data_IF_553093251839
#
_entry.id   IF_553093251839
#
_cell.length_a   1.000
_cell.length_b   1.000
_cell.length_c   1.000
_cell.angle_alpha   90.00
_cell.angle_beta   90.00
_cell.angle_gamma   90.00
#
_symmetry.space_group_name_H-M   'P 1'
#
loop_
_entity.id
_entity.type
_entity.pdbx_description
1 polymer ?
#
# COMPACT_ATOMS: atom_id res chain seq x y z
N UNK A 1 17.26 4.32 8.12
CA UNK A 1 16.41 2.84 8.41
C UNK A 1 15.36 3.93 9.31
N UNK A 2 15.35 4.41 10.49
CA UNK A 2 15.02 4.42 11.51
C UNK A 2 13.68 5.76 10.84
N UNK A 3 14.31 6.99 10.08
CA UNK A 3 13.58 7.73 9.58
C UNK A 3 12.49 7.00 9.06
N UNK A 4 12.61 6.07 7.82
CA UNK A 4 11.80 5.86 7.20
C UNK A 4 10.51 4.69 7.94
N UNK A 5 10.91 4.15 8.94
CA UNK A 5 10.17 3.67 9.98
C UNK A 5 9.11 4.67 10.77
N UNK A 6 9.66 5.73 11.03
CA UNK A 6 9.21 6.90 11.46
C UNK A 6 8.21 7.56 10.57
N UNK A 7 8.66 7.61 9.36
CA UNK A 7 7.32 8.26 8.53
C UNK A 7 6.42 7.10 8.10
N UNK A 8 6.60 5.57 7.87
CA UNK A 8 5.35 4.51 7.57
C UNK A 8 4.30 4.72 9.06
N UNK A 9 4.38 4.56 10.11
CA UNK A 9 4.09 4.87 11.57
C UNK A 9 3.10 6.09 11.65
N UNK A 10 4.08 7.12 11.04
CA UNK A 10 2.81 8.68 11.11
C UNK A 10 1.87 8.84 9.71
N UNK A 11 1.96 7.88 8.76
CA UNK A 11 1.40 7.60 7.77
C UNK A 11 -0.23 6.74 8.30
N UNK A 12 0.33 6.02 8.91
CA UNK A 12 -1.04 5.06 9.66
C UNK A 12 -2.35 6.74 10.83
N UNK A 13 -3.42 6.19 10.35
CA UNK A 13 -4.13 7.03 11.00
C UNK A 13 -4.19 6.78 12.37
N UNK A 14 -4.14 8.08 13.26
CA UNK A 14 -3.93 7.74 14.80
C UNK A 14 -4.84 6.42 15.56
N UNK A 15 -6.16 7.12 14.86
CA UNK A 15 -7.11 5.60 15.55
C UNK A 15 -6.33 3.65 15.14
N UNK A 16 -5.77 4.07 14.59
CA UNK A 16 -5.18 2.44 14.27
C UNK A 16 -3.80 2.43 14.30
N UNK A 17 -3.17 3.54 15.16
CA UNK A 17 -1.64 3.19 15.37
C UNK A 17 -2.03 2.24 16.87
N UNK A 18 -2.39 2.47 17.70
CA UNK A 18 -3.01 1.53 18.97
C UNK A 18 -2.95 -0.12 18.27
N UNK A 19 -4.09 0.13 17.35
CA UNK A 19 -4.29 -1.46 16.84
C UNK A 19 -3.24 -2.22 16.24
N UNK A 20 -2.54 -1.45 15.31
CA UNK A 20 -1.01 -2.23 14.90
C UNK A 20 -0.46 -2.70 15.59
N UNK A 21 -0.06 -1.85 16.88
CA UNK A 21 0.96 -2.37 17.58
C UNK A 21 0.63 -3.60 18.42
N UNK A 22 -0.78 -3.48 18.79
CA UNK A 22 -1.66 -4.71 19.46
C UNK A 22 -1.10 -5.80 18.74
N UNK A 23 -1.44 -6.05 17.21
CA UNK A 23 -1.11 -7.16 16.36
C UNK A 23 0.24 -7.38 16.10
N UNK A 24 1.18 -6.30 16.13
CA UNK A 24 2.58 -6.69 16.45
C UNK A 24 3.13 -7.43 17.67
N UNK A 25 2.24 -7.35 18.73
CA UNK A 25 2.72 -7.96 20.24
C UNK A 25 1.88 -9.59 19.72
N UNK A 26 0.65 -9.76 19.04
CA UNK A 26 -0.22 -10.56 19.16
C UNK A 26 0.25 -11.77 17.97
N UNK A 27 1.39 -10.81 17.17
CA UNK A 27 2.18 -11.63 16.07
C UNK A 27 3.41 -12.02 16.97
N UNK A 28 4.33 -11.85 17.93
CA UNK A 28 4.55 -12.69 18.90
C UNK A 28 4.40 -13.69 19.36
N UNK A 29 3.26 -13.27 20.08
CA UNK A 29 2.69 -14.57 20.92
C UNK A 29 2.55 -15.54 19.84
N UNK A 30 2.05 -15.23 18.60
CA UNK A 30 1.72 -16.56 17.95
C UNK A 30 3.08 -16.95 17.31
N UNK A 31 4.62 -16.63 17.61
CA UNK A 31 5.36 -17.00 17.35
C UNK A 31 6.20 -18.19 18.45
N UNK A 32 5.73 -18.01 19.51
CA UNK A 32 5.82 -18.61 20.64
C UNK A 32 4.74 -20.07 20.49
N UNK A 33 3.48 -20.11 20.11
CA UNK A 33 3.00 -20.87 19.74
C UNK A 33 3.47 -22.31 18.72
N UNK A 34 3.92 -21.43 17.76
CA UNK A 34 4.34 -22.19 16.58
C UNK A 34 5.46 -22.81 17.05
N UNK A 35 6.51 -22.29 17.98
CA UNK A 35 7.80 -22.65 18.31
C UNK A 35 7.46 -23.81 19.33
N UNK A 36 6.38 -23.57 20.18
CA UNK A 36 6.10 -24.30 21.12
C UNK A 36 5.41 -26.06 20.62
N UNK A 37 4.82 -25.68 19.74
CA UNK A 37 4.28 -26.55 18.96
C UNK A 37 5.42 -28.01 18.45
N UNK A 38 6.44 -27.31 17.72
CA UNK A 38 7.42 -28.10 17.32
C UNK A 38 8.54 -28.74 18.30
N UNK A 39 8.79 -27.55 19.37
CA UNK A 39 9.44 -28.25 20.33
C UNK A 39 8.77 -29.65 21.39
N UNK A 40 7.21 -29.96 21.07
CA UNK A 40 6.53 -30.90 21.66
C UNK A 40 6.99 -31.66 20.89
N UNK A 41 6.95 -32.20 19.48
CA UNK A 41 7.25 -32.85 18.55
C UNK A 41 8.31 -33.94 18.69
N UNK A 42 9.42 -32.81 19.65
CA UNK A 42 10.88 -33.89 19.45
C UNK A 42 10.88 -34.56 20.57
N UNK A 43 9.99 -34.56 21.94
CA UNK A 43 10.11 -35.60 22.66
C UNK A 43 9.25 -36.46 22.25
N UNK A 44 8.36 -36.45 21.97
CA UNK A 44 7.49 -37.80 21.44
C UNK A 44 8.07 -38.30 20.52
N UNK A 45 8.90 -37.77 19.25
CA UNK A 45 9.73 -38.70 18.36
C UNK A 45 10.74 -39.56 19.74
N UNK A 46 11.47 -39.08 20.35
CA UNK A 46 12.52 -39.46 21.14
C UNK A 46 11.93 -40.61 21.79
N UNK A 47 10.96 -40.29 22.36
CA UNK A 47 10.07 -41.26 23.62
C UNK A 47 9.62 -42.49 22.98
N UNK A 48 9.57 -42.72 20.87
CA UNK A 48 9.06 -43.91 20.20
C UNK A 48 10.85 -44.65 19.94
N UNK A 49 11.38 -43.54 19.69
CA UNK A 49 13.30 -43.77 18.97
C UNK A 49 13.62 -44.80 19.85
N UNK A 50 14.00 -44.17 20.86
CA UNK A 50 14.80 -44.94 22.04
C UNK A 50 14.42 -44.50 23.67
N UNK A 51 14.00 -44.81 24.56
CA UNK A 51 13.39 -44.54 25.80
C UNK A 51 14.50 -44.16 26.64
N UNK A 52 15.84 -44.66 26.47
CA UNK A 52 16.67 -44.70 27.46
C UNK A 52 17.49 -43.34 26.94
N UNK A 53 17.43 -42.17 26.11
CA UNK A 53 17.53 -41.37 25.71
C UNK A 53 16.37 -40.17 26.25
N UNK A 54 15.78 -40.48 26.72
CA UNK A 54 14.95 -39.17 27.11
C UNK A 54 16.10 -38.39 27.67
N UNK A 55 16.54 -37.13 27.79
CA UNK A 55 16.66 -35.93 28.67
C UNK A 55 16.46 -36.04 30.22
N UNK A 56 17.30 -35.73 30.81
CA UNK A 56 16.73 -36.48 31.96
C UNK A 56 15.42 -35.81 33.26
N UNK A 57 15.33 -34.10 32.40
CA UNK A 57 14.53 -33.08 32.81
C UNK A 57 13.34 -33.23 32.52
N UNK A 58 13.07 -34.41 30.94
CA UNK A 58 11.59 -35.25 31.27
C UNK A 58 11.62 -36.17 31.18
N UNK A 59 12.68 -37.30 31.95
CA UNK A 59 12.18 -38.32 32.61
C UNK A 59 11.84 -37.62 34.62
N UNK A 60 12.07 -36.62 34.46
CA UNK A 60 11.35 -36.49 36.23
C UNK A 60 9.90 -35.97 35.73
N UNK A 61 9.35 -35.69 34.74
CA UNK A 61 8.27 -35.77 34.49
C UNK A 61 7.68 -37.54 34.66
N UNK A 62 6.63 -37.60 35.40
CA UNK A 62 6.09 -38.38 35.62
C UNK A 62 5.22 -39.22 34.95
N UNK A 63 4.53 -38.36 33.53
CA UNK A 63 3.89 -38.53 32.94
C UNK A 63 3.97 -39.37 31.25
N UNK A 64 5.93 -39.56 31.61
CA UNK A 64 6.25 -40.45 30.21
C UNK A 64 6.12 -41.68 30.42
N UNK A 65 5.00 -42.49 30.67
CA UNK A 65 4.94 -43.72 30.65
C UNK A 65 4.21 -44.47 29.34
N UNK A 66 4.35 -45.71 28.86
CA UNK A 66 3.66 -46.18 27.57
C UNK A 66 2.28 -45.79 28.01
N UNK A 67 1.88 -45.79 29.05
CA UNK A 67 0.02 -46.09 29.31
C UNK A 67 -0.09 -44.51 28.83
N UNK A 68 0.45 -43.64 28.63
CA UNK A 68 0.26 -42.07 28.76
C UNK A 68 0.24 -41.95 27.77
N UNK A 69 0.68 -42.82 26.52
CA UNK A 69 1.04 -42.51 24.86
C UNK A 69 0.45 -41.82 24.05
N UNK A 70 -1.41 -42.31 24.60
CA UNK A 70 -2.37 -41.80 23.55
C UNK A 70 -2.57 -40.64 23.97
N UNK A 71 -2.71 -39.34 25.29
CA UNK A 71 -2.98 -38.86 25.86
C UNK A 71 -2.06 -37.29 25.49
N UNK A 72 -0.32 -38.33 25.33
CA UNK A 72 0.23 -37.20 24.43
C UNK A 72 0.24 -36.46 23.28
N UNK A 73 -0.21 -38.00 22.35
CA UNK A 73 -1.20 -37.74 20.94
C UNK A 73 -2.14 -36.89 20.94
N UNK A 74 -2.99 -36.86 21.69
CA UNK A 74 -4.59 -36.15 21.83
C UNK A 74 -3.97 -34.69 22.19
N UNK A 75 -2.88 -34.52 22.87
CA UNK A 75 -2.51 -33.50 23.92
C UNK A 75 -1.98 -32.20 22.53
N UNK A 76 -1.10 -33.11 21.76
CA UNK A 76 -0.84 -32.42 20.51
C UNK A 76 -1.51 -32.00 19.42
N UNK A 77 -2.38 -32.85 19.28
CA UNK A 77 -3.69 -32.90 18.43
C UNK A 77 -4.28 -31.46 18.34
N UNK A 78 -4.81 -31.52 20.32
CA UNK A 78 -5.59 -30.54 20.44
C UNK A 78 -4.88 -28.71 20.74
N UNK A 79 -3.30 -29.00 20.76
CA UNK A 79 -2.67 -27.88 21.04
C UNK A 79 -2.46 -26.92 19.21
N UNK A 80 -2.18 -28.08 18.22
CA UNK A 80 -2.48 -27.72 17.09
C UNK A 80 -3.84 -27.01 16.82
N UNK A 81 -5.13 -27.87 16.87
CA UNK A 81 -5.97 -27.20 16.53
C UNK A 81 -6.48 -25.86 17.17
N UNK A 82 -5.97 -25.81 18.60
CA UNK A 82 -5.83 -24.28 19.79
C UNK A 82 -5.28 -23.20 18.90
N UNK A 83 -3.52 -23.71 18.43
CA UNK A 83 -2.77 -22.61 17.85
C UNK A 83 -3.54 -22.47 16.06
N UNK A 84 -3.75 -23.24 15.74
CA UNK A 84 -4.14 -22.89 14.18
C UNK A 84 -5.52 -22.13 14.30
N UNK A 85 -6.42 -22.49 15.27
CA UNK A 85 -7.47 -21.34 15.67
C UNK A 85 -7.35 -19.97 15.76
N UNK A 86 -6.13 -19.84 17.17
CA UNK A 86 -5.50 -18.28 17.49
C UNK A 86 -5.02 -17.85 15.91
N UNK A 87 -4.31 -18.89 15.44
CA UNK A 87 -3.89 -18.05 13.98
C UNK A 87 -4.90 -17.55 13.06
N UNK A 88 -5.60 -18.31 12.97
CA UNK A 88 -6.67 -17.94 11.98
C UNK A 88 -7.67 -16.94 12.49
N UNK A 89 -7.79 -16.14 13.39
CA UNK A 89 -8.40 -15.22 13.79
C UNK A 89 -7.11 -13.91 14.06
N UNK A 90 -5.85 -14.22 14.29
CA UNK A 90 -5.06 -13.38 14.23
C UNK A 90 -4.93 -13.31 12.35
N UNK A 91 -4.93 -13.25 11.33
CA UNK A 91 -4.59 -13.56 10.20
C UNK A 91 -6.43 -12.48 9.63
N UNK A 92 -7.09 -12.80 10.57
CA UNK A 92 -8.98 -12.14 10.53
C UNK A 92 -8.53 -11.12 10.87
N UNK A 93 -7.94 -10.40 12.30
CA UNK A 93 -7.92 -9.13 12.72
C UNK A 93 -6.80 -8.23 11.70
N UNK A 94 -5.78 -9.08 11.58
CA UNK A 94 -4.66 -8.28 10.76
C UNK A 94 -5.11 -8.02 9.61
N UNK A 95 -6.19 -8.47 8.92
CA UNK A 95 -6.64 -8.44 7.41
C UNK A 95 -7.64 -7.23 7.38
N UNK A 96 -8.77 -6.81 8.41
CA UNK A 96 -9.66 -6.21 8.32
C UNK A 96 -8.66 -5.22 8.63
N UNK A 97 -7.65 -5.09 9.92
CA UNK A 97 -6.87 -3.98 9.97
C UNK A 97 -6.67 -3.11 9.30
N UNK A 98 -5.64 -4.12 7.99
CA UNK A 98 -4.86 -3.32 6.78
C UNK A 98 -5.80 -2.66 6.14
N UNK A 99 -6.93 -3.36 5.18
CA UNK A 99 -7.80 -2.38 4.70
C UNK A 99 -8.80 -1.80 5.24
N UNK A 100 -9.12 -1.47 6.52
CA UNK A 100 -9.48 -0.31 7.31
C UNK A 100 -8.61 0.86 7.04
N UNK A 101 -7.15 0.18 7.16
CA UNK A 101 -6.06 2.09 6.79
C UNK A 101 -6.01 1.97 5.33
N UNK A 102 -6.42 1.24 4.68
CA UNK A 102 -6.45 1.07 2.94
C UNK A 102 -7.41 2.50 3.05
N UNK A 103 -8.74 2.11 3.16
CA UNK A 103 -9.88 3.11 2.98
C UNK A 103 -9.87 3.92 3.58
N UNK A 104 -8.90 4.41 4.61
CA UNK A 104 -9.04 5.49 5.51
C UNK A 104 -7.77 6.60 4.27
N UNK A 105 -7.07 5.35 3.57
CA UNK A 105 -5.61 6.42 3.41
C UNK A 105 -6.17 6.70 1.84
N UNK A 106 -7.21 5.97 1.15
CA UNK A 106 -7.47 6.61 0.03
C UNK A 106 -8.93 7.54 -0.10
N UNK A 107 -9.58 7.57 1.05
CA UNK A 107 -10.47 8.49 1.40
C UNK A 107 -9.64 10.17 2.12
N UNK A 108 -8.59 10.01 2.27
CA UNK A 108 -7.69 11.12 2.57
C UNK A 108 -7.29 11.80 1.49
N UNK A 109 -7.43 10.82 0.38
CA UNK A 109 -6.29 11.12 -0.80
C UNK A 109 -7.53 12.14 -1.51
N UNK A 110 -8.66 11.14 -1.95
CA UNK A 110 -10.15 11.87 -2.44
C UNK A 110 -10.26 13.21 -1.74
N UNK A 111 -10.26 13.43 -0.58
CA UNK A 111 -10.30 15.01 -0.07
C UNK A 111 -9.54 16.24 0.03
N UNK A 112 -7.95 15.62 -0.46
CA UNK A 112 -6.74 16.38 -0.96
C UNK A 112 -7.37 16.65 -2.14
N UNK A 113 -7.69 15.87 -3.09
CA UNK A 113 -7.95 15.72 -4.37
C UNK A 113 -9.00 16.85 -4.64
N UNK A 114 -10.32 16.86 -4.02
CA UNK A 114 -11.41 17.90 -3.99
C UNK A 114 -10.78 19.08 -3.65
N UNK A 115 -9.38 19.61 -2.85
CA UNK A 115 -9.19 20.69 -2.44
C UNK A 115 -8.42 21.35 -2.95
N UNK A 116 -7.65 20.51 -4.36
CA UNK A 116 -6.62 21.25 -5.01
C UNK A 116 -7.43 22.28 -5.94
N UNK A 117 -6.62 23.31 -6.13
CA UNK A 117 -6.76 24.10 -7.28
C UNK A 117 -7.10 23.75 -7.96
N UNK A 118 -7.67 24.63 -9.21
CA UNK A 118 -8.31 24.07 -10.33
C UNK A 118 -7.51 24.45 -11.49
N UNK A 119 -6.39 24.84 -11.52
CA UNK A 119 -5.36 24.87 -12.21
C UNK A 119 -4.15 24.19 -12.08
N UNK A 120 -4.21 23.08 -11.14
CA UNK A 120 -3.73 22.14 -11.20
C UNK A 120 -4.30 20.75 -11.62
N UNK A 121 -5.51 20.96 -11.98
CA UNK A 121 -6.34 19.71 -12.34
C UNK A 121 -6.49 19.90 -13.87
N UNK A 122 -6.26 21.11 -14.40
CA UNK A 122 -6.46 20.61 -16.05
C UNK A 122 -5.61 20.07 -16.51
N UNK A 123 -4.25 19.95 -16.18
CA UNK A 123 -3.03 19.56 -16.56
C UNK A 123 -2.96 17.83 -16.38
N UNK A 124 -3.55 16.94 -15.68
CA UNK A 124 -3.71 15.91 -14.59
C UNK A 124 -4.28 14.53 -15.95
N UNK A 125 -3.00 13.94 -16.01
CA UNK A 125 -3.12 12.77 -16.50
C UNK A 125 -4.52 12.11 -15.57
N UNK A 126 -5.54 11.80 -15.86
CA UNK A 126 -6.82 11.52 -14.98
C UNK A 126 -6.39 9.75 -14.38
N UNK A 127 -5.98 9.19 -15.33
CA UNK A 127 -5.70 7.49 -15.16
C UNK A 127 -4.57 7.66 -14.19
N UNK A 128 -3.39 8.28 -14.59
CA UNK A 128 -2.80 8.52 -13.07
C UNK A 128 -3.23 9.11 -12.16
N UNK A 129 -3.56 9.82 -11.76
CA UNK A 129 -4.25 10.30 -10.35
C UNK A 129 -5.33 9.04 -9.69
N UNK A 130 -6.37 8.80 -11.27
CA UNK A 130 -7.45 7.83 -10.27
C UNK A 130 -6.33 6.04 -9.91
N UNK A 131 -5.35 5.66 -10.73
CA UNK A 131 -4.51 4.75 -10.29
C UNK A 131 -4.08 5.52 -8.79
N UNK A 132 -3.66 6.68 -8.61
CA UNK A 132 -2.91 6.99 -7.29
C UNK A 132 -3.93 6.99 -6.56
N UNK A 133 -4.90 7.64 -6.53
CA UNK A 133 -6.23 7.63 -5.18
C UNK A 133 -6.44 6.07 -4.98
N UNK A 134 -6.61 5.29 -5.93
CA UNK A 134 -7.55 4.01 -5.47
C UNK A 134 -6.06 3.17 -5.35
N UNK A 135 -4.56 2.23 -5.82
CA UNK A 135 -4.27 1.75 -5.45
C UNK A 135 -2.88 2.29 -4.34
N UNK A 136 -2.54 3.70 -4.24
CA UNK A 136 -1.71 3.66 -3.35
C UNK A 136 -2.05 3.26 -1.86
N UNK A 137 -3.00 3.66 -1.38
CA UNK A 137 -3.31 3.15 0.03
C UNK A 137 -3.42 1.82 -0.07
N UNK A 138 -3.96 1.33 -0.83
CA UNK A 138 -4.07 -0.48 -0.87
C UNK A 138 -2.74 -1.03 -0.67
N UNK A 139 -1.79 -0.73 -1.57
CA UNK A 139 -0.33 -0.78 -1.74
C UNK A 139 0.18 -0.91 -0.47
N UNK A 140 0.18 0.41 -0.20
CA UNK A 140 1.23 1.00 0.89
C UNK A 140 0.82 -0.11 2.68
N UNK A 141 -0.76 -0.49 2.47
CA UNK A 141 -1.07 -1.10 3.70
C UNK A 141 -0.96 -2.45 3.60
N UNK A 142 -1.15 -3.04 2.04
CA UNK A 142 -0.87 -4.71 1.87
C UNK A 142 0.46 -5.12 1.48
N UNK A 143 1.21 -3.77 1.27
CA UNK A 143 2.47 -4.45 0.83
C UNK A 143 3.84 -3.67 1.79
N UNK A 144 3.79 -2.69 2.23
CA UNK A 144 4.35 -1.78 3.33
C UNK A 144 4.09 -2.31 4.68
N UNK A 145 2.80 -2.26 5.56
CA UNK A 145 2.62 -2.46 6.26
C UNK A 145 2.39 -3.97 6.96
N UNK A 146 2.04 -4.82 6.01
CA UNK A 146 2.24 -6.38 5.88
C UNK A 146 4.03 -6.65 6.18
N UNK A 147 4.37 -6.50 4.92
CA UNK A 147 5.60 -6.56 5.02
C UNK A 147 6.41 -6.02 6.58
N UNK A 148 6.37 -4.96 6.61
CA UNK A 148 7.05 -4.36 7.97
C UNK A 148 6.72 -5.52 9.09
N UNK A 149 5.71 -6.08 8.70
CA UNK A 149 4.84 -7.13 10.81
C UNK A 149 5.32 -8.34 10.34
N UNK A 150 5.36 -8.93 8.99
CA UNK A 150 6.29 -10.32 8.93
C UNK A 150 8.10 -10.11 9.08
N UNK A 151 8.32 -8.99 8.17
CA UNK A 151 9.93 -8.87 9.01
C UNK A 151 10.11 -8.86 10.03
N UNK A 152 9.39 -8.05 11.12
CA UNK A 152 9.26 -7.95 12.41
C UNK A 152 8.87 -9.77 13.33
N UNK A 153 8.20 -10.73 12.85
CA UNK A 153 7.83 -11.78 13.24
C UNK A 153 9.03 -12.80 12.52
N UNK A 154 9.52 -12.39 11.40
CA UNK A 154 10.39 -13.68 11.28
C UNK A 154 11.72 -13.78 11.99
N UNK A 155 11.93 -12.47 12.13
CA UNK A 155 13.20 -12.07 12.24
C UNK A 155 13.03 -12.16 14.03
N UNK A 156 11.84 -12.55 14.50
CA UNK A 156 11.75 -12.86 16.24
C UNK A 156 11.89 -14.37 16.19
N UNK A 157 11.51 -14.81 15.20
CA UNK A 157 11.30 -16.46 14.99
C UNK A 157 12.94 -16.66 14.97
N UNK A 158 13.46 -15.97 13.74
CA UNK A 158 14.67 -16.48 13.08
C UNK A 158 15.87 -16.23 14.45
N UNK A 159 15.67 -15.39 15.19
CA UNK A 159 16.79 -15.00 16.69
C UNK A 159 16.37 -15.75 17.93
N UNK A 160 15.13 -16.36 18.02
CA UNK A 160 14.73 -17.18 19.25
C UNK A 160 15.34 -18.87 18.89
N UNK A 161 15.26 -18.97 17.82
CA UNK A 161 16.00 -20.34 16.49
C UNK A 161 17.22 -20.11 17.17
N UNK A 162 17.91 -19.17 17.25
CA UNK A 162 19.65 -18.69 16.79
C UNK A 162 19.71 -18.71 18.40
N UNK A 163 19.21 -18.47 19.04
CA UNK A 163 19.93 -18.33 20.74
C UNK A 163 19.21 -19.41 21.80
N UNK A 164 18.12 -20.45 20.78
CA UNK A 164 17.97 -21.77 21.38
C UNK A 164 19.62 -22.67 20.72
N UNK A 165 19.98 -22.44 19.55
CA UNK A 165 20.87 -22.59 18.58
C UNK A 165 22.27 -22.92 19.03
N UNK A 166 22.56 -21.98 19.80
CA UNK A 166 23.39 -21.37 20.56
C UNK A 166 23.62 -22.55 21.68
N UNK A 167 22.58 -22.05 22.81
CA UNK A 167 22.63 -22.48 23.71
C UNK A 167 22.93 -24.43 24.06
N UNK A 168 22.32 -25.05 22.92
CA UNK A 168 22.22 -26.60 22.59
C UNK A 168 23.67 -26.31 21.96
N UNK A 169 23.98 -26.18 21.07
CA UNK A 169 24.59 -26.44 19.99
C UNK A 169 25.72 -25.15 19.88
N UNK A 170 26.77 -24.75 20.38
CA UNK A 170 27.29 -23.30 19.93
C UNK A 170 27.91 -23.04 18.99
N UNK A 171 29.06 -24.50 18.23
CA UNK A 171 29.74 -24.53 16.97
C UNK A 171 28.52 -24.67 16.17
N UNK A 172 27.12 -25.74 16.08
CA UNK A 172 26.69 -25.42 15.14
C UNK A 172 25.75 -24.61 14.67
N UNK A 173 25.38 -23.90 15.54
CA UNK A 173 24.53 -22.47 15.55
C UNK A 173 25.27 -21.70 14.65
N UNK A 174 26.15 -21.53 14.78
CA UNK A 174 27.37 -20.12 13.85
C UNK A 174 27.02 -20.88 12.51
N UNK A 175 27.38 -22.10 11.98
CA UNK A 175 27.36 -22.55 10.82
C UNK A 175 26.19 -22.27 10.12
N UNK A 176 24.67 -22.64 10.40
CA UNK A 176 23.46 -23.07 10.32
C UNK A 176 23.50 -21.25 9.79
N UNK A 177 23.49 -20.60 10.99
CA UNK A 177 23.43 -19.31 10.75
C UNK A 177 24.05 -18.31 9.41
N UNK A 178 25.77 -19.09 9.37
CA UNK A 178 26.21 -18.07 8.76
C UNK A 178 26.18 -18.56 6.94
N UNK A 179 25.16 -20.08 7.04
CA UNK A 179 24.37 -20.43 5.57
C UNK A 179 23.38 -19.49 5.26
N UNK A 180 22.64 -19.22 6.05
CA UNK A 180 21.04 -18.36 6.26
C UNK A 180 21.51 -17.14 5.87
N UNK A 181 22.72 -16.35 6.19
CA UNK A 181 23.08 -14.90 5.95
C UNK A 181 23.45 -15.08 4.60
N UNK A 182 24.12 -16.03 4.38
CA UNK A 182 24.73 -16.47 2.99
C UNK A 182 23.87 -16.33 1.79
N UNK A 183 22.73 -16.90 2.31
CA UNK A 183 21.64 -17.71 1.44
C UNK A 183 21.17 -15.73 1.09
N UNK A 184 20.58 -15.26 2.04
CA UNK A 184 19.72 -14.30 2.55
C UNK A 184 20.36 -12.88 1.44
N UNK A 185 21.77 -13.01 1.19
CA UNK A 185 22.83 -12.14 0.95
C UNK A 185 23.10 -12.40 -0.63
N UNK A 186 23.08 -13.40 -1.77
CA UNK A 186 23.38 -13.68 -2.56
C UNK A 186 21.98 -13.33 -3.56
N UNK A 187 20.61 -13.84 -2.55
CA UNK A 187 19.72 -13.42 -3.10
C UNK A 187 19.32 -11.40 -3.50
N UNK A 188 19.60 -11.47 -2.13
CA UNK A 188 19.82 -9.76 -1.99
C UNK A 188 20.73 -8.80 -2.82
N UNK A 189 21.66 -9.29 -3.23
CA UNK A 189 22.25 -8.56 -4.22
C UNK A 189 22.21 -8.81 -6.12
N UNK A 190 21.81 -9.36 -5.80
CA UNK A 190 21.74 -9.98 -7.38
C UNK A 190 20.23 -9.75 -8.33
N UNK A 191 19.33 -9.46 -7.03
CA UNK A 191 17.96 -9.10 -7.90
C UNK A 191 17.90 -7.77 -7.56
N UNK A 192 18.30 -6.52 -6.57
CA UNK A 192 17.92 -5.75 -6.22
C UNK A 192 17.26 -4.47 -6.92
N UNK A 193 18.27 -4.57 -8.01
CA UNK A 193 18.23 -3.44 -8.93
C UNK A 193 17.28 -3.61 -9.96
N UNK A 194 16.98 -5.08 -10.32
CA UNK A 194 16.16 -5.55 -11.02
C UNK A 194 14.42 -5.27 -10.78
N UNK A 195 14.35 -5.54 -9.39
CA UNK A 195 13.08 -5.63 -8.76
C UNK A 195 13.03 -4.01 -8.82
N UNK A 196 13.98 -3.09 -8.55
CA UNK A 196 13.14 -1.90 -8.41
C UNK A 196 12.59 -1.19 -9.71
N UNK A 197 13.36 -1.50 -11.29
CA UNK A 197 13.04 -1.28 -12.79
C UNK A 197 11.92 -1.98 -12.73
N UNK A 198 11.41 -3.32 -12.56
CA UNK A 198 10.18 -3.53 -12.57
C UNK A 198 9.25 -3.13 -12.17
N UNK A 199 9.32 -2.97 -10.71
CA UNK A 199 8.11 -2.41 -9.90
C UNK A 199 8.14 -0.81 -10.70
N UNK A 200 9.05 -0.06 -11.24
CA UNK A 200 8.96 1.39 -11.45
C UNK A 200 8.34 1.19 -12.99
N UNK A 201 8.41 0.01 -14.21
CA UNK A 201 7.80 -0.30 -14.75
C UNK A 201 6.05 -0.38 -15.11
N UNK A 202 6.32 -1.87 -13.80
CA UNK A 202 4.66 -1.96 -13.88
C UNK A 202 3.99 -0.48 -13.26
N UNK A 203 3.94 0.24 -12.25
CA UNK A 203 3.47 1.18 -12.43
C UNK A 203 2.72 2.15 -13.60
N UNK A 204 4.29 2.19 -14.50
CA UNK A 204 4.29 3.41 -15.51
C UNK A 204 2.95 2.78 -16.48
N UNK A 205 2.94 1.40 -16.63
CA UNK A 205 2.54 0.78 -17.81
C UNK A 205 1.07 0.37 -17.32
N UNK A 206 0.79 0.34 -16.14
CA UNK A 206 -0.79 0.16 -15.33
C UNK A 206 -1.37 1.18 -15.67
N UNK A 207 -0.57 2.76 -15.02
CA UNK A 207 -1.27 3.95 -15.28
C UNK A 207 -1.56 4.33 -17.14
N UNK A 208 -0.22 3.95 -17.78
CA UNK A 208 -0.57 4.15 -19.23
C UNK A 208 -2.14 3.46 -20.20
N UNK A 209 -2.26 2.52 -19.42
CA UNK A 209 -3.19 1.45 -20.08
C UNK A 209 -4.43 2.10 -19.30
N UNK A 210 -4.51 2.70 -18.19
CA UNK A 210 -5.87 3.13 -17.82
C UNK A 210 -5.72 4.31 -18.34
N UNK A 211 -4.90 5.11 -18.67
CA UNK A 211 -5.43 6.94 -19.34
C UNK A 211 -5.61 6.03 -20.87
N UNK A 212 -5.44 5.11 -21.51
CA UNK A 212 -5.70 4.57 -23.02
C UNK A 212 -7.02 4.11 -23.23
N UNK A 213 -7.28 3.30 -21.77
CA UNK A 213 -8.99 2.86 -21.42
C UNK A 213 -9.93 4.25 -21.24
N UNK A 214 -9.27 5.48 -20.41
CA UNK A 214 -10.37 6.13 -20.46
C UNK A 214 -10.24 6.94 -21.57
N UNK A 215 -9.63 6.99 -22.53
CA UNK A 215 -9.17 7.80 -23.86
C UNK A 215 -10.58 7.08 -24.68
N UNK A 216 -10.71 5.35 -24.40
CA UNK A 216 -11.26 4.65 -25.43
C UNK A 216 -13.07 5.33 -24.76
N UNK A 217 -12.93 5.68 -23.51
CA UNK A 217 -14.34 5.67 -22.90
C UNK A 217 -14.91 7.69 -23.42
N UNK A 218 -13.99 8.12 -23.21
CA UNK A 218 -14.16 9.71 -23.26
C UNK A 218 -14.44 9.52 -24.63
N UNK A 219 -14.20 9.49 -25.68
CA UNK A 219 -14.04 9.27 -26.95
C UNK A 219 -14.65 8.00 -28.12
N UNK A 220 -15.13 7.22 -27.42
CA UNK A 220 -15.95 6.22 -28.16
C UNK A 220 -17.03 6.58 -28.83
N UNK A 221 -17.64 7.65 -29.37
CA UNK A 221 -18.45 8.16 -30.71
C UNK A 221 -17.36 8.40 -31.92
N UNK A 222 -16.34 9.15 -31.27
CA UNK A 222 -15.31 9.57 -32.54
C UNK A 222 -14.51 8.26 -32.86
N UNK A 223 -14.24 7.28 -32.08
CA UNK A 223 -13.19 5.95 -32.24
C UNK A 223 -14.21 5.05 -33.54
N UNK A 224 -15.67 5.13 -32.94
CA UNK A 224 -16.64 4.31 -33.68
C UNK A 224 -17.06 5.01 -35.20
N UNK A 225 -16.99 6.13 -35.12
CA UNK A 225 -17.52 7.23 -35.95
C UNK A 225 -16.31 7.09 -37.37
N UNK A 226 -14.92 6.81 -37.55
CA UNK A 226 -13.65 6.85 -37.70
C UNK A 226 -13.48 5.53 -38.22
N UNK A 227 -14.23 4.55 -37.69
CA UNK A 227 -13.68 3.16 -37.72
C UNK A 227 -12.42 2.55 -37.29
N UNK A 228 -11.54 3.28 -36.38
CA UNK A 228 -10.12 3.38 -35.57
C UNK A 228 -10.52 2.46 -34.38
N UNK A 229 -11.39 1.36 -33.95
CA UNK A 229 -11.13 0.35 -33.06
C UNK A 229 -9.97 -0.41 -32.76
N UNK A 230 -9.47 -0.52 -33.67
CA UNK A 230 -8.21 -2.03 -33.79
C UNK A 230 -7.46 -0.81 -33.79
N UNK A 231 -6.51 0.36 -33.98
CA UNK A 231 -5.60 0.92 -33.54
C UNK A 231 -6.02 1.27 -31.66
N UNK A 232 -6.61 1.89 -30.88
CA UNK A 232 -7.09 1.96 -29.86
C UNK A 232 -7.08 1.17 -29.15
N UNK A 233 -7.70 -0.44 -29.51
CA UNK A 233 -7.36 -1.61 -29.12
C UNK A 233 -5.95 -2.31 -28.97
N UNK A 234 -5.07 -2.17 -29.64
CA UNK A 234 -3.63 -2.19 -29.98
C UNK A 234 -3.06 -2.02 -29.14
N UNK A 235 -2.96 -0.61 -29.05
CA UNK A 235 -2.28 0.47 -28.25
C UNK A 235 -2.45 0.17 -26.55
N UNK A 236 -3.81 -0.22 -25.97
CA UNK A 236 -3.85 -0.82 -24.96
C UNK A 236 -3.59 -1.92 -24.73
N UNK A 237 -3.42 -2.78 -25.19
CA UNK A 237 -2.91 -4.60 -25.85
C UNK A 237 -1.52 -4.64 -25.69
N UNK A 238 -0.69 -3.61 -25.84
CA UNK A 238 0.71 -3.40 -25.83
C UNK A 238 1.12 -3.02 -24.65
N UNK A 239 0.29 -2.21 -23.96
CA UNK A 239 0.37 -1.38 -22.86
C UNK A 239 0.37 -2.33 -21.60
N UNK A 240 -0.90 -3.10 -22.05
CA UNK A 240 -1.25 -3.96 -20.87
C UNK A 240 -0.42 -5.39 -20.99
N UNK A 241 0.21 -5.86 -22.14
CA UNK A 241 1.08 -6.92 -21.87
C UNK A 241 2.58 -6.55 -21.37
N UNK A 242 3.11 -5.12 -21.38
CA UNK A 242 3.91 -4.82 -21.22
C UNK A 242 3.51 -4.65 -19.76
N UNK A 243 2.63 -4.50 -19.17
CA UNK A 243 2.42 -4.47 -17.82
C UNK A 243 2.32 -6.17 -17.50
N UNK A 244 1.62 -7.15 -17.55
CA UNK A 244 1.86 -8.33 -17.53
C UNK A 244 2.95 -9.06 -17.64
N UNK A 245 3.43 -8.61 -18.72
CA UNK A 245 5.11 -9.30 -18.61
C UNK A 245 5.71 -8.91 -17.78
N UNK A 246 5.73 -7.99 -17.26
CA UNK A 246 6.71 -7.22 -16.35
C UNK A 246 6.29 -7.70 -14.73
N UNK A 247 4.61 -8.06 -15.01
CA UNK A 247 4.32 -8.60 -13.43
C UNK A 247 4.88 -9.74 -12.97
N UNK A 248 4.75 -10.21 -14.19
CA UNK A 248 5.12 -11.70 -14.27
C UNK A 248 6.41 -12.30 -13.97
N UNK A 249 7.71 -11.11 -14.47
CA UNK A 249 9.05 -11.85 -14.09
C UNK A 249 8.81 -11.52 -12.95
N UNK A 250 8.27 -10.08 -12.34
CA UNK A 250 8.46 -10.41 -10.67
C UNK A 250 7.64 -11.67 -9.80
N UNK A 251 6.56 -12.19 -9.80
CA UNK A 251 5.98 -13.10 -9.37
C UNK A 251 6.43 -14.16 -9.88
N UNK A 252 7.48 -14.47 -10.94
CA UNK A 252 8.51 -15.66 -10.92
C UNK A 252 9.62 -15.26 -10.34
N UNK A 253 9.60 -13.86 -9.99
CA UNK A 253 10.88 -13.73 -8.83
C UNK A 253 10.71 -14.42 -7.46
N UNK A 254 9.44 -13.98 -6.86
CA UNK A 254 9.04 -14.27 -6.06
C UNK A 254 8.38 -15.00 -5.24
N UNK A 255 7.83 -16.00 -6.46
CA UNK A 255 7.59 -17.65 -5.96
C UNK A 255 9.29 -18.31 -6.27
N UNK A 256 10.01 -18.03 -7.22
CA UNK A 256 11.53 -18.71 -7.52
C UNK A 256 12.19 -18.81 -6.09
N UNK A 257 12.48 -17.90 -5.24
CA UNK A 257 12.79 -17.33 -4.55
C UNK A 257 13.17 -18.74 -3.02
N UNK A 258 11.61 -19.29 -3.14
CA UNK A 258 11.50 -20.44 -2.19
C UNK A 258 12.34 -22.12 -2.56
N UNK A 259 12.50 -21.85 -4.33
CA UNK A 259 13.14 -22.76 -4.86
C UNK A 259 15.01 -22.97 -4.41
N UNK A 260 15.12 -21.46 -4.70
CA UNK A 260 16.63 -21.55 -4.39
C UNK A 260 16.83 -21.83 -2.98
N UNK A 261 16.12 -21.28 -1.79
CA UNK A 261 16.44 -21.36 -0.86
C UNK A 261 16.20 -22.90 -0.25
N UNK A 262 15.64 -23.72 -1.49
CA UNK A 262 15.71 -25.39 -1.07
C UNK A 262 17.24 -26.09 -1.21
N UNK A 263 17.77 -25.50 -2.29
CA UNK A 263 19.07 -25.89 -2.72
C UNK A 263 19.98 -25.33 -1.41
N UNK A 264 19.69 -24.26 -1.05
CA UNK A 264 20.48 -24.17 0.20
C UNK A 264 20.77 -24.68 1.26
N UNK A 265 19.07 -25.10 1.86
CA UNK A 265 18.86 -25.84 3.05
C UNK A 265 19.78 -27.06 2.68
N UNK A 266 19.27 -28.21 1.65
CA UNK A 266 19.51 -29.07 1.39
C UNK A 266 20.96 -29.33 1.32
N UNK A 267 22.13 -28.31 0.62
CA UNK A 267 23.52 -28.13 0.93
C UNK A 267 23.53 -28.48 2.25
N UNK A 268 23.36 -27.41 3.04
CA UNK A 268 23.44 -27.28 4.23
C UNK A 268 23.33 -28.20 5.42
N UNK A 269 22.27 -29.22 5.01
CA UNK A 269 22.06 -30.20 5.62
C UNK A 269 23.00 -31.34 5.44
N UNK A 270 22.91 -31.69 4.20
CA UNK A 270 23.84 -32.94 4.13
C UNK A 270 25.29 -32.26 4.20
N UNK A 271 25.87 -31.28 4.22
CA UNK A 271 27.37 -30.85 5.08
C UNK A 271 27.29 -31.53 6.15
N UNK A 272 26.35 -30.94 7.01
CA UNK A 272 25.93 -31.49 8.40
C UNK A 272 25.66 -32.81 8.75
N UNK A 273 25.10 -33.01 8.20
CA UNK A 273 25.12 -34.71 8.19
C UNK A 273 26.31 -35.23 8.08
N UNK A 274 27.21 -35.29 7.21
CA UNK A 274 28.65 -35.49 6.82
C UNK A 274 29.57 -35.39 7.78
N UNK A 275 29.12 -34.00 8.86
CA UNK A 275 30.00 -33.76 9.51
C UNK A 275 30.12 -34.15 10.97
N UNK A 276 28.96 -34.51 10.87
CA UNK A 276 27.88 -35.46 11.88
C UNK A 276 28.74 -37.05 12.20
N UNK A 277 28.61 -37.25 10.90
CA UNK A 277 29.14 -38.90 10.29
C UNK A 277 30.96 -38.92 11.17
N UNK A 278 31.38 -37.88 10.50
CA UNK A 278 32.72 -37.98 10.88
C UNK A 278 33.17 -37.95 11.78
N UNK A 279 32.62 -37.12 13.16
CA UNK A 279 32.83 -36.26 14.54
C UNK A 279 32.30 -37.04 15.49
N UNK A 280 31.14 -37.62 15.28
CA UNK A 280 30.39 -38.66 15.88
C UNK A 280 29.68 -39.82 15.32
N UNK A 281 30.60 -40.76 16.15
CA UNK A 281 30.22 -42.16 16.05
C UNK A 281 28.82 -42.61 16.18
N UNK A 282 28.53 -44.02 16.25
CA UNK A 282 27.31 -44.14 16.72
C UNK A 282 26.23 -43.91 18.02
N UNK A 283 26.68 -42.77 18.64
CA UNK A 283 26.06 -42.78 20.02
C UNK A 283 24.63 -42.07 19.89
N UNK A 284 24.33 -42.07 21.18
CA UNK A 284 22.79 -41.27 21.37
C UNK A 284 22.37 -40.08 20.74
N UNK A 285 23.44 -38.90 21.24
CA UNK A 285 23.41 -37.71 20.84
C UNK A 285 23.72 -37.61 19.15
N UNK A 286 24.24 -38.53 18.60
CA UNK A 286 23.62 -38.16 17.27
C UNK A 286 22.72 -38.20 16.40
N UNK A 287 21.66 -39.20 17.11
CA UNK A 287 20.02 -39.55 16.87
C UNK A 287 19.25 -37.98 17.14
N UNK A 288 19.56 -37.45 18.68
CA UNK A 288 18.94 -36.12 19.20
C UNK A 288 19.80 -34.97 17.83
N UNK A 289 20.68 -35.00 17.72
CA UNK A 289 21.20 -33.71 16.86
C UNK A 289 20.65 -33.98 15.87
N UNK A 290 20.62 -34.92 14.63
CA UNK A 290 19.74 -34.88 13.67
C UNK A 290 18.35 -34.51 13.98
N UNK A 291 17.46 -34.61 14.36
CA UNK A 291 16.37 -34.95 14.79
C UNK A 291 16.51 -33.41 15.25
N UNK A 292 16.84 -32.64 16.13
CA UNK A 292 17.33 -31.53 16.47
C UNK A 292 17.41 -30.40 14.91
N UNK A 293 18.26 -30.93 14.11
CA UNK A 293 18.56 -29.88 12.70
C UNK A 293 17.23 -29.90 11.86
N UNK A 294 16.64 -31.12 11.89
CA UNK A 294 15.39 -31.54 10.91
C UNK A 294 14.24 -30.54 11.17
N UNK A 295 14.28 -31.07 12.38
CA UNK A 295 13.29 -29.89 13.19
C UNK A 295 13.27 -27.97 12.73
N UNK A 296 14.24 -28.15 12.94
CA UNK A 296 14.93 -26.13 13.01
C UNK A 296 14.68 -26.43 12.01
N UNK A 297 15.78 -27.07 10.19
CA UNK A 297 15.62 -26.68 9.18
C UNK A 297 13.80 -26.53 8.49
N UNK A 298 13.01 -27.28 9.19
CA UNK A 298 11.51 -27.24 9.12
C UNK A 298 11.14 -25.94 9.17
N UNK A 299 11.52 -25.33 10.07
CA UNK A 299 10.89 -23.74 10.52
C UNK A 299 11.56 -22.57 9.54
N UNK A 300 13.23 -22.78 10.09
CA UNK A 300 13.94 -21.81 9.36
C UNK A 300 13.43 -22.06 7.88
N UNK A 301 13.39 -22.71 7.13
CA UNK A 301 13.32 -22.34 5.86
C UNK A 301 12.14 -21.49 5.17
N UNK A 302 10.47 -21.68 5.66
CA UNK A 302 9.26 -20.53 5.65
C UNK A 302 9.32 -19.46 6.09
N UNK A 303 10.43 -19.14 7.12
CA UNK A 303 10.71 -17.80 7.81
C UNK A 303 11.53 -17.27 7.02
N UNK A 304 12.69 -17.57 6.43
CA UNK A 304 13.47 -17.19 5.52
C UNK A 304 12.70 -17.03 4.31
N UNK A 305 12.06 -17.72 3.60
CA UNK A 305 11.09 -17.41 2.48
C UNK A 305 10.63 -16.46 2.89
N UNK A 306 9.64 -16.21 4.03
CA UNK A 306 8.51 -15.06 4.03
C UNK A 306 9.46 -13.79 4.18
N UNK A 307 10.63 -13.55 4.69
CA UNK A 307 11.55 -12.67 4.92
C UNK A 307 11.82 -12.09 3.81
N UNK A 308 12.01 -12.97 2.69
CA UNK A 308 12.68 -12.72 1.60
C UNK A 308 11.53 -12.02 0.77
N UNK A 309 10.08 -12.58 0.64
CA UNK A 309 9.25 -11.91 -0.05
C UNK A 309 8.67 -10.47 0.69
N UNK A 310 8.62 -10.36 1.67
CA UNK A 310 8.30 -9.29 2.63
C UNK A 310 9.72 -8.21 2.12
N UNK A 311 10.80 -8.26 2.24
CA UNK A 311 11.80 -7.30 1.72
C UNK A 311 11.19 -7.01 0.28
N UNK A 312 11.76 -8.22 -0.63
CA UNK A 312 10.85 -7.48 -1.98
C UNK A 312 9.27 -6.54 -2.08
N UNK A 313 8.57 -7.09 -1.51
CA UNK A 313 7.25 -6.48 -1.15
C UNK A 313 7.25 -4.78 -0.84
N UNK A 314 8.25 -4.27 0.01
CA UNK A 314 8.64 -3.81 0.97
C UNK A 314 9.55 -2.71 -0.13
N UNK A 315 10.25 -3.38 -0.87
CA UNK A 315 11.06 -2.43 -2.08
C UNK A 315 10.44 -2.20 -3.16
N UNK A 316 9.62 -2.59 -3.34
CA UNK A 316 8.51 -2.86 -4.52
C UNK A 316 7.69 -1.59 -4.54
N UNK A 317 7.38 -1.51 -3.47
CA UNK A 317 5.90 -0.77 -3.12
C UNK A 317 6.56 1.00 -2.43
N UNK A 318 7.74 0.68 -1.94
CA UNK A 318 8.17 1.73 -1.16
C UNK A 318 7.99 3.35 -1.42
N UNK A 319 7.70 3.71 -2.95
CA UNK A 319 7.31 4.40 -3.07
C UNK A 319 5.98 5.29 -2.87
N UNK A 320 5.08 4.67 -2.33
CA UNK A 320 3.83 4.81 -1.70
C UNK A 320 4.16 5.45 -0.84
N UNK A 321 5.14 5.02 0.12
CA UNK A 321 5.65 6.24 1.44
C UNK A 321 5.77 7.73 1.06
N UNK A 322 6.11 7.84 -0.37
CA UNK A 322 6.46 9.13 -0.89
C UNK A 322 5.26 10.08 -1.11
N UNK A 323 4.73 9.20 -1.58
CA UNK A 323 3.03 9.62 -2.73
C UNK A 323 2.19 9.98 -1.57
N UNK A 324 2.22 8.93 0.00
CA UNK A 324 1.41 9.56 0.93
C UNK A 324 1.98 10.78 1.66
N UNK A 325 3.06 10.58 1.66
CA UNK A 325 3.87 11.69 2.98
C UNK A 325 3.51 13.10 2.73
N UNK A 326 3.57 13.29 0.85
CA UNK A 326 3.01 14.66 0.60
C UNK A 326 2.23 15.21 1.92
N UNK A 327 2.41 16.29 2.62
CA UNK A 327 1.58 17.23 3.11
C UNK A 327 1.09 18.12 2.32
N UNK A 328 -0.50 18.34 2.52
CA UNK A 328 -1.52 19.17 2.11
C UNK A 328 -1.00 20.42 2.55
N UNK A 329 -0.52 21.49 1.62
CA UNK A 329 -0.63 23.08 1.73
C UNK A 329 -1.35 23.28 2.68
N UNK A 330 -1.33 23.80 3.93
CA UNK A 330 -2.62 24.41 4.62
C UNK A 330 -2.75 25.51 3.44
N UNK A 331 -4.01 25.70 3.25
CA UNK A 331 -4.77 26.68 3.05
C UNK A 331 -5.18 27.98 4.18
N UNK A 332 -4.49 28.34 4.77
CA UNK A 332 -4.38 28.87 5.93
C UNK A 332 -4.94 30.13 5.86
N UNK A 333 -5.81 30.32 4.66
CA UNK A 333 -6.60 31.68 4.82
C UNK A 333 -7.71 31.36 5.34
N UNK A 334 -8.12 32.52 6.11
CA UNK A 334 -9.93 32.53 6.78
C UNK A 334 -10.59 32.77 6.13
N UNK A 335 -11.84 32.01 6.02
CA UNK A 335 -12.71 32.45 5.12
C UNK A 335 -13.23 33.71 5.34
N UNK A 336 -13.56 34.52 4.40
CA UNK A 336 -13.93 35.67 4.59
C UNK A 336 -15.20 36.10 3.63
N UNK A 337 -16.07 36.26 4.40
CA UNK A 337 -17.67 36.53 3.78
C UNK A 337 -17.52 37.72 2.92
N UNK A 338 -17.69 37.33 1.58
CA UNK A 338 -18.16 38.58 0.61
C UNK A 338 -20.28 38.65 1.06
N UNK A 339 -19.83 39.87 0.74
CA UNK A 339 -22.07 40.54 0.88
C UNK A 339 -21.57 40.86 -0.73
N UNK A 340 -22.13 40.59 -1.79
CA UNK A 340 -22.63 41.16 -3.18
C UNK A 340 -23.68 41.86 -3.07
N UNK A 341 -23.72 43.36 -2.73
CA UNK A 341 -25.05 44.32 -2.28
C UNK A 341 -24.84 45.64 -3.70
N UNK A 342 -23.60 45.96 -4.45
CA UNK A 342 -23.92 46.87 -5.50
C UNK A 342 -22.95 46.44 -6.41
N UNK A 343 -21.74 45.82 -6.75
CA UNK A 343 -21.10 45.53 -7.65
C UNK A 343 -20.04 44.80 -7.74
N UNK A 344 -19.44 44.04 -8.73
CA UNK A 344 -18.47 43.32 -9.21
C UNK A 344 -17.39 43.90 -9.62
N UNK A 345 -16.29 44.35 -9.54
CA UNK A 345 -15.33 45.10 -10.90
C UNK A 345 -13.98 43.89 -10.68
N UNK A 346 -13.53 43.71 -12.22
CA UNK A 346 -12.08 43.22 -12.34
C UNK A 346 -11.24 44.72 -12.54
N UNK A 347 -10.12 44.86 -11.82
CA UNK A 347 -9.12 45.58 -12.38
C UNK A 347 -7.93 45.30 -12.37
N UNK A 348 -7.22 45.36 -14.25
CA UNK A 348 -6.17 45.04 -14.64
C UNK A 348 -6.00 43.50 -14.74
N UNK A 349 -6.86 43.12 -15.07
CA UNK A 349 -6.37 41.22 -14.74
C UNK A 349 -5.91 40.85 -16.21
N UNK A 350 -4.88 40.31 -16.02
CA UNK A 350 -4.27 39.87 -16.86
C UNK A 350 -4.03 38.20 -16.59
N UNK A 351 -4.17 37.33 -17.22
CA UNK A 351 -3.43 35.86 -16.94
C UNK A 351 -2.89 35.48 -18.17
N UNK A 352 -2.21 33.85 -17.67
CA UNK A 352 -1.92 33.24 -19.22
C UNK A 352 -1.77 31.75 -17.88
N UNK A 353 -1.92 31.01 -19.04
CA UNK A 353 -1.84 29.31 -18.62
C UNK A 353 -0.63 29.06 -18.43
N UNK A 354 0.37 29.44 -19.22
CA UNK A 354 2.25 29.18 -19.27
C UNK A 354 2.78 30.62 -18.88
N UNK A 355 3.52 30.37 -18.58
CA UNK A 355 4.44 31.93 -18.93
C UNK A 355 5.25 32.83 -19.94
N UNK A 356 4.59 32.04 -21.00
CA UNK A 356 4.76 32.75 -22.64
C UNK A 356 4.18 33.80 -23.12
N UNK A 357 2.76 33.80 -22.76
CA UNK A 357 2.01 35.16 -23.53
C UNK A 357 0.75 34.94 -22.59
N UNK A 358 0.27 36.50 -22.54
CA UNK A 358 -0.86 36.45 -21.85
C UNK A 358 -2.14 36.23 -22.49
N UNK A 359 -2.59 35.04 -22.39
CA UNK A 359 -4.09 35.06 -23.12
C UNK A 359 -5.34 35.82 -22.82
N UNK A 360 -5.52 36.68 -21.17
CA UNK A 360 -6.19 37.99 -21.36
C UNK A 360 -4.70 38.69 -20.61
N UNK A 361 -5.14 40.24 -21.05
CA UNK A 361 -4.44 41.42 -20.91
C UNK A 361 -4.79 42.48 -20.25
N UNK A 362 -5.20 43.39 -19.15
CA UNK A 362 -5.43 44.25 -18.67
C UNK A 362 -6.61 44.44 -18.69
N UNK A 363 -7.34 43.69 -18.74
CA UNK A 363 -9.17 43.55 -18.28
C UNK A 363 -9.30 44.18 -17.80
N UNK A 364 -10.34 45.31 -17.54
CA UNK A 364 -11.26 45.92 -16.46
C UNK A 364 -12.76 45.81 -17.41
N UNK A 365 -12.94 45.51 -16.01
CA UNK A 365 -14.88 45.41 -16.15
C UNK A 365 -15.45 45.54 -14.87
N UNK A 366 -16.43 46.54 -14.88
CA UNK A 366 -17.45 46.64 -13.42
C UNK A 366 -18.86 45.82 -14.26
N UNK A 367 -19.58 44.98 -13.39
CA UNK A 367 -20.83 44.68 -13.15
C UNK A 367 -21.74 44.61 -11.72
N UNK A 368 -23.02 45.74 -12.24
CA UNK A 368 -23.40 46.23 -11.16
C UNK A 368 -24.82 45.35 -10.88
N UNK A 369 -25.07 44.68 -9.61
CA UNK A 369 -26.56 43.51 -9.19
C UNK A 369 -27.33 44.22 -10.06
N UNK A 370 -28.13 43.02 -10.07
CA UNK A 370 -29.19 42.84 -11.25
C UNK A 370 -28.67 43.44 -12.67
N UNK A 371 -27.50 43.20 -13.05
CA UNK A 371 -27.47 44.01 -14.66
C UNK A 371 -27.03 41.83 -15.16
N UNK A 372 -27.11 42.44 -16.43
CA UNK A 372 -26.86 41.18 -17.37
C UNK A 372 -26.19 41.57 -18.38
N UNK A 373 -25.17 41.11 -18.31
CA UNK A 373 -24.04 40.98 -18.98
C UNK A 373 -23.77 40.20 -20.34
N UNK A 374 -23.78 40.35 -21.63
CA UNK A 374 -23.56 39.56 -22.43
C UNK A 374 -21.95 39.47 -22.83
N UNK A 375 -21.04 38.77 -22.88
CA UNK A 375 -19.40 38.43 -23.56
C UNK A 375 -19.62 37.78 -24.70
N UNK A 376 -19.34 38.68 -25.98
CA UNK A 376 -19.16 37.85 -27.01
C UNK A 376 -17.67 38.09 -27.76
N UNK A 377 -17.31 37.08 -28.56
CA UNK A 377 -15.95 37.09 -28.61
C UNK A 377 -15.64 36.03 -30.11
N UNK A 378 -14.35 35.35 -30.61
CA UNK A 378 -14.17 34.46 -31.48
C UNK A 378 -14.01 33.04 -30.13
N UNK A 379 -13.65 32.22 -30.68
CA UNK A 379 -13.34 31.12 -29.96
C UNK A 379 -11.99 30.85 -29.66
N UNK A 380 -11.60 30.65 -28.23
CA UNK A 380 -10.32 30.84 -27.95
C UNK A 380 -10.16 31.94 -27.42
N UNK A 381 -10.67 32.85 -27.16
CA UNK A 381 -10.16 34.19 -27.06
C UNK A 381 -10.11 34.62 -25.32
N UNK A 382 -10.58 33.51 -24.66
CA UNK A 382 -10.31 33.46 -23.37
C UNK A 382 -11.66 33.45 -22.46
N UNK A 383 -12.68 33.90 -23.14
CA UNK A 383 -14.01 33.79 -22.59
C UNK A 383 -14.36 33.10 -21.16
N UNK A 384 -14.22 31.78 -21.55
CA UNK A 384 -14.30 30.92 -20.32
C UNK A 384 -13.41 31.31 -19.38
N UNK A 385 -11.80 31.48 -19.77
CA UNK A 385 -10.92 31.83 -18.39
C UNK A 385 -11.33 32.78 -17.92
N UNK A 386 -11.62 34.24 -18.58
CA UNK A 386 -12.62 35.37 -17.44
C UNK A 386 -13.51 35.23 -16.78
N UNK A 387 -14.54 33.90 -17.22
CA UNK A 387 -15.33 33.38 -15.97
C UNK A 387 -14.87 32.56 -15.01
N UNK A 388 -13.66 31.75 -15.47
CA UNK A 388 -13.12 30.73 -14.37
C UNK A 388 -12.20 31.71 -13.41
N UNK A 389 -11.89 32.90 -14.18
CA UNK A 389 -11.69 33.51 -12.54
C UNK A 389 -12.35 35.00 -12.17
N UNK A 390 -13.30 34.97 -12.82
CA UNK A 390 -14.73 35.45 -11.74
C UNK A 390 -14.94 35.05 -10.63
N UNK A 391 -15.40 33.45 -11.12
CA UNK A 391 -15.67 32.70 -10.00
C UNK A 391 -14.24 31.98 -9.12
N UNK A 392 -13.37 32.64 -9.59
CA UNK A 392 -12.04 32.09 -8.32
C UNK A 392 -12.08 30.86 -8.34
N UNK A 393 -11.77 30.43 -9.47
CA UNK A 393 -11.24 29.07 -10.22
C UNK A 393 -9.58 29.22 -10.49
N UNK A 394 -9.84 30.53 -11.29
CA UNK A 394 -8.26 31.05 -11.57
C UNK A 394 -7.79 32.22 -11.22
N UNK A 395 -6.51 32.27 -10.54
CA UNK A 395 -5.76 33.47 -9.79
C UNK A 395 -5.62 34.01 -11.24
N UNK A 396 -5.51 35.52 -11.25
CA UNK A 396 -4.90 36.32 -12.14
C UNK A 396 -3.56 36.53 -11.74
N UNK A 397 -2.70 36.80 -12.88
CA UNK A 397 -1.55 37.00 -12.68
C UNK A 397 -0.84 38.47 -12.70
N UNK A 398 -1.65 38.87 -12.78
CA UNK A 398 -1.63 40.96 -11.98
C UNK A 398 -3.13 41.33 -11.98
N UNK A 399 -3.38 42.23 -11.81
CA UNK A 399 -4.67 42.78 -11.02
C UNK A 399 -5.47 42.32 -10.24
N UNK A 400 -6.40 42.65 -9.68
CA UNK A 400 -7.53 42.17 -8.18
C UNK A 400 -9.25 42.15 -8.80
N UNK A 401 -9.43 41.25 -8.47
CA UNK A 401 -11.43 41.21 -8.25
C UNK A 401 -11.63 41.91 -7.05
N UNK A 402 -12.96 42.78 -6.91
CA UNK A 402 -13.39 43.29 -5.81
C UNK A 402 -14.91 42.93 -6.13
N UNK A 403 -15.49 42.74 -5.40
CA UNK A 403 -16.84 42.68 -4.26
C UNK A 403 -16.99 43.68 -3.74
N UNK A 404 -17.49 44.68 -4.01
CA UNK A 404 -18.14 45.73 -3.82
C UNK A 404 -16.95 46.91 -4.02
N UNK A 405 -16.33 47.14 -2.52
CA UNK A 405 -15.41 47.59 -2.24
C UNK A 405 -13.82 46.74 -1.40
N UNK A 406 -14.30 45.25 -1.71
CA UNK A 406 -13.39 44.21 -0.84
C UNK A 406 -12.73 43.89 -2.09
N UNK A 407 -11.23 43.60 -2.14
CA UNK A 407 -10.55 42.81 -2.81
C UNK A 407 -10.85 41.40 -2.84
N UNK A 408 -11.15 40.07 -3.36
CA UNK A 408 -11.08 38.87 -3.29
C UNK A 408 -10.01 38.01 -3.30
N UNK A 409 -9.81 37.90 -1.96
CA UNK A 409 -8.62 36.69 -2.08
C UNK A 409 -8.43 35.44 -1.79
N UNK A 410 -9.90 35.01 -1.57
CA UNK A 410 -10.30 33.45 -1.07
C UNK A 410 -11.67 33.57 -1.72
N UNK A 411 -11.45 32.01 -2.72
CA UNK A 411 -12.34 31.69 -3.87
C UNK A 411 -13.54 30.84 -3.15
N UNK A 412 -13.23 30.70 -1.81
CA UNK A 412 -14.38 29.09 -1.68
C UNK A 412 -16.43 30.17 -0.91
N UNK A 413 -16.01 31.38 -0.30
CA UNK A 413 -16.58 32.05 -0.08
C UNK A 413 -17.07 33.05 -1.36
N UNK A 414 -16.35 33.24 -2.04
CA UNK A 414 -17.17 33.79 -3.11
C UNK A 414 -18.35 32.55 -4.11
N UNK A 415 -18.05 31.58 -4.47
CA UNK A 415 -18.71 30.50 -4.56
C UNK A 415 -20.10 30.32 -3.91
N UNK A 416 -20.48 31.07 -2.79
CA UNK A 416 -21.74 30.74 -1.92
C UNK A 416 -22.97 31.72 -2.63
N UNK A 417 -22.65 32.58 -3.40
CA UNK A 417 -23.76 33.71 -4.25
C UNK A 417 -23.89 33.41 -5.68
N UNK A 418 -22.75 32.30 -6.16
CA UNK A 418 -22.28 32.61 -7.84
C UNK A 418 -23.18 31.15 -7.78
N UNK A 419 -24.31 31.08 -9.14
CA UNK A 419 -24.24 29.79 -9.55
C UNK A 419 -23.79 29.79 -10.93
N UNK A 420 -23.62 28.81 -11.26
CA UNK A 420 -22.98 27.92 -12.43
C UNK A 420 -23.31 27.36 -13.48
N UNK A 421 -24.09 27.40 -14.48
CA UNK A 421 -23.94 26.70 -15.43
C UNK A 421 -23.16 26.19 -16.02
N UNK A 422 -22.39 24.89 -16.49
CA UNK A 422 -21.26 24.89 -17.44
C UNK A 422 -22.43 24.37 -19.05
N UNK A 423 -21.43 24.52 -20.07
CA UNK A 423 -21.51 24.58 -21.60
C UNK A 423 -22.09 22.80 -21.75
N UNK A 424 -21.44 22.05 -21.02
CA UNK A 424 -21.79 20.77 -21.03
C UNK A 424 -22.64 20.31 -19.38
N UNK A 425 -23.60 19.59 -19.61
CA UNK A 425 -23.95 19.49 -17.77
C UNK A 425 -23.27 18.03 -17.47
N UNK A 426 -22.73 18.50 -16.28
CA UNK A 426 -21.92 17.39 -15.51
C UNK A 426 -23.58 16.55 -14.66
N UNK A 427 -24.00 15.36 -15.36
CA UNK A 427 -24.69 14.53 -14.50
C UNK A 427 -23.84 13.29 -13.68
N UNK A 428 -24.14 12.59 -12.87
CA UNK A 428 -23.96 11.61 -12.12
C UNK A 428 -24.62 10.91 -11.71
N UNK A 429 -24.39 9.44 -11.69
CA UNK A 429 -25.20 8.44 -11.31
C UNK A 429 -26.38 8.74 -9.64
N UNK A 430 -27.50 9.04 -10.05
CA UNK A 430 -28.59 9.19 -9.33
C UNK A 430 -29.86 9.13 -9.88
N UNK A 431 -31.00 9.84 -9.16
CA UNK A 431 -31.91 10.26 -9.59
C UNK A 431 -31.89 11.82 -9.93
N UNK A 432 -32.98 12.42 -10.89
CA UNK A 432 -32.67 13.69 -11.29
C UNK A 432 -32.91 14.90 -10.08
N UNK A 433 -33.17 14.46 -9.15
CA UNK A 433 -33.67 15.23 -7.69
C UNK A 433 -31.94 15.11 -7.35
N UNK A 434 -31.16 14.29 -7.54
CA UNK A 434 -29.93 13.88 -6.92
C UNK A 434 -29.11 14.78 -7.83
N UNK A 435 -29.08 14.62 -9.05
CA UNK A 435 -28.67 15.72 -9.94
C UNK A 435 -28.60 17.23 -9.96
N UNK A 436 -29.95 17.86 -9.33
CA UNK A 436 -30.52 19.19 -9.13
C UNK A 436 -29.73 19.75 -8.10
N UNK A 437 -30.30 18.88 -6.29
CA UNK A 437 -29.72 19.19 -5.31
C UNK A 437 -27.98 18.86 -4.89
N UNK A 438 -27.90 17.88 -5.42
CA UNK A 438 -26.28 18.01 -5.26
C UNK A 438 -25.54 17.33 -3.81
N UNK A 439 -26.74 17.09 -3.33
CA UNK A 439 -26.59 16.62 -1.78
C UNK A 439 -27.18 17.32 -0.75
N UNK A 440 -27.30 18.34 -1.43
CA UNK A 440 -28.10 18.88 -0.09
C UNK A 440 -29.54 18.54 0.39
N UNK A 441 -29.52 18.91 2.28
CA UNK A 441 -30.16 17.41 3.03
C UNK A 441 -31.82 17.68 2.58
N UNK A 442 -32.31 17.17 2.48
CA UNK A 442 -33.90 16.71 2.14
C UNK A 442 -34.44 17.74 2.70
N UNK A 443 -34.50 18.52 4.20
CA UNK A 443 -35.16 19.00 4.73
C UNK A 443 -34.51 20.64 4.44
N UNK A 444 -33.94 20.84 3.61
CA UNK A 444 -33.48 22.21 2.76
C UNK A 444 -34.27 22.54 1.46
N UNK A 445 -34.14 21.66 0.76
CA UNK A 445 -35.38 21.71 -0.57
C UNK A 445 -36.19 22.28 -0.84
N UNK A 446 -36.50 23.29 -1.26
CA UNK A 446 -37.99 23.41 -1.80
C UNK A 446 -38.16 23.14 -2.76
N UNK A 447 -40.08 21.90 -2.36
CA UNK A 447 -39.90 21.54 -3.60
C UNK A 447 -41.76 22.48 -4.43
N UNK A 448 -41.84 23.53 -3.80
CA UNK A 448 -42.59 24.33 -4.39
C UNK A 448 -42.91 24.64 -5.56
#
# INVERSE_FOLDING_TARGET
MFKKIKTIYSLIPKRFQKKSIRYMVLSITNVFFDLLSIAYIIPLFVFILDKEQMPDFIKKISFFNESYLLYWVIGIILLFFIKNFIQIEIIKFQSKLVFDIATRLSSNLTKRFLKRPFKQIQHLDKGKEIQKIQMSGTDFSNHILLSFNTMFTELTVVGIIGIISVLLYPKFSILIFLIALLCLFSLYKIRKKKIEQLSTSIRKSYSEATSHLLNIIDGFLEIKSLGKESFFQKKYEETLDTFNNNFAVLKKHQNSNAKYLEIFIILGLSLFLYYINLNFGASSDKVILISYVAGISLKLFPSLNKLIIAYTNFRSYSYTIDLLAIKSEKTQQKDQAYLFKKSMSLKDISYAYNDKQDLLKDINLSLKRGEIIGIKGRSGIGKTTLLNIVMGFLSPKTGSLFIDETEVKNNKTLLSFIGYVPQQPFLFQGSLLDNIVMGVAKNEIDFV
#
